data_IF_567232506548
#
_entry.id   IF_567232506548
#
_cell.length_a   1.000
_cell.length_b   1.000
_cell.length_c   1.000
_cell.angle_alpha   90.00
_cell.angle_beta   90.00
_cell.angle_gamma   90.00
#
_symmetry.space_group_name_H-M   'P 1'
#
loop_
_entity.id
_entity.type
_entity.pdbx_description
1 polymer ?
#
# COMPACT_ATOMS: atom_id res chain seq x y z
N UNK A 1 -13.66 11.61 -21.20
CA UNK A 1 -13.75 9.77 -21.29
C UNK A 1 -13.04 9.66 -19.41
N UNK A 2 -13.43 8.62 -19.16
CA UNK A 2 -12.71 8.33 -17.81
C UNK A 2 -12.29 7.07 -18.31
N UNK A 3 -11.08 6.63 -17.65
CA UNK A 3 -10.43 5.00 -18.16
C UNK A 3 -10.67 4.89 -16.28
N UNK A 4 -11.35 3.18 -15.98
CA UNK A 4 -11.26 2.83 -14.90
C UNK A 4 -9.66 1.51 -14.95
N UNK A 5 -8.33 2.18 -14.74
CA UNK A 5 -7.29 1.38 -14.39
C UNK A 5 -7.50 0.51 -13.24
N UNK A 6 -6.90 -1.04 -13.47
CA UNK A 6 -6.89 -1.57 -11.86
C UNK A 6 -5.19 -1.63 -11.54
N UNK A 7 -5.07 -1.78 -10.45
CA UNK A 7 -3.76 -2.00 -9.99
C UNK A 7 -2.49 -3.27 -11.30
N UNK A 8 -3.58 -3.95 -11.27
CA UNK A 8 -2.79 -5.39 -11.89
C UNK A 8 -2.65 -4.73 -13.46
N UNK A 9 -3.28 -3.58 -14.05
CA UNK A 9 -2.34 -3.48 -15.10
C UNK A 9 -0.99 -2.10 -15.44
N UNK A 10 -0.58 -1.94 -13.92
CA UNK A 10 0.25 -1.55 -14.07
C UNK A 10 1.50 -1.96 -13.65
N UNK A 11 1.41 -3.25 -12.59
CA UNK A 11 2.17 -4.29 -11.99
C UNK A 11 2.14 -5.41 -13.09
N UNK A 12 3.19 -5.80 -13.97
CA UNK A 12 3.39 -7.24 -14.27
C UNK A 12 3.10 -8.37 -13.67
N UNK A 13 2.47 -9.31 -14.06
CA UNK A 13 2.33 -10.92 -13.30
C UNK A 13 3.76 -11.44 -13.07
N UNK A 14 4.84 -11.01 -13.22
CA UNK A 14 5.87 -11.22 -13.24
C UNK A 14 7.54 -10.71 -12.23
N UNK A 15 6.42 -9.32 -11.95
CA UNK A 15 7.22 -8.15 -11.51
C UNK A 15 7.90 -8.63 -10.32
N UNK A 16 9.48 -8.36 -9.93
CA UNK A 16 10.19 -8.80 -8.79
C UNK A 16 9.66 -8.25 -7.15
N UNK A 17 8.81 -7.33 -7.60
CA UNK A 17 8.74 -6.54 -6.43
C UNK A 17 7.11 -7.01 -5.69
N UNK A 18 6.23 -8.43 -6.21
CA UNK A 18 5.38 -8.66 -5.95
C UNK A 18 5.24 -9.47 -4.94
N UNK A 19 6.39 -10.55 -4.94
CA UNK A 19 6.87 -11.33 -3.71
C UNK A 19 6.86 -10.16 -2.62
N UNK A 20 7.64 -8.92 -2.39
CA UNK A 20 7.59 -7.81 -1.16
C UNK A 20 6.20 -7.50 -0.57
N UNK A 21 5.21 -7.15 -1.85
CA UNK A 21 4.00 -7.12 -1.77
C UNK A 21 3.22 -7.71 -0.59
N UNK A 22 3.56 -9.35 -0.93
CA UNK A 22 2.80 -10.31 -0.20
C UNK A 22 3.44 -10.39 1.23
N UNK A 23 4.79 -10.35 1.63
CA UNK A 23 5.34 -10.13 3.04
C UNK A 23 4.90 -9.30 3.94
N UNK A 24 4.62 -7.66 2.95
CA UNK A 24 4.25 -6.40 3.50
C UNK A 24 2.85 -6.78 4.44
N UNK A 25 2.24 -7.70 3.03
CA UNK A 25 0.34 -7.98 3.93
C UNK A 25 0.82 -8.38 5.10
N UNK A 26 1.41 -9.79 4.75
CA UNK A 26 1.42 -10.23 6.01
C UNK A 26 2.18 -10.08 7.08
N UNK A 27 2.98 -9.11 7.35
CA UNK A 27 3.19 -7.89 7.98
C UNK A 27 2.13 -7.12 8.69
N UNK A 28 1.48 -6.91 8.16
CA UNK A 28 0.42 -5.59 8.24
C UNK A 28 -0.82 -6.42 9.30
N UNK A 29 -0.91 -7.63 8.44
CA UNK A 29 -2.06 -8.36 9.10
C UNK A 29 -1.75 -8.62 10.79
N UNK A 30 -0.16 -8.92 10.66
CA UNK A 30 0.47 -9.51 12.15
C UNK A 30 -0.02 -8.17 13.11
N UNK A 31 0.12 -7.27 12.73
CA UNK A 31 0.16 -5.68 13.37
C UNK A 31 -1.36 -5.48 13.58
N UNK A 32 -2.09 -5.68 12.92
CA UNK A 32 -3.85 -5.49 13.24
C UNK A 32 -4.07 -5.33 14.49
N UNK A 33 -3.77 -6.38 15.38
CA UNK A 33 -4.24 -6.25 16.71
C UNK A 33 -3.48 -5.33 17.74
N UNK A 34 -2.51 -4.76 17.27
CA UNK A 34 -1.40 -3.61 17.70
C UNK A 34 -2.63 -2.01 17.12
N UNK A 35 -2.63 -1.85 15.58
CA UNK A 35 -3.75 -0.72 15.44
C UNK A 35 -4.80 -0.84 16.28
N UNK A 36 -5.60 -1.72 15.85
CA UNK A 36 -6.86 -2.19 16.23
C UNK A 36 -6.71 -1.73 18.07
N UNK A 37 -5.71 -1.65 19.12
CA UNK A 37 -5.70 -1.00 20.32
C UNK A 37 -5.41 0.32 20.13
N UNK A 38 -4.83 1.25 19.09
CA UNK A 38 -4.52 2.30 18.84
C UNK A 38 -5.84 3.22 18.24
N UNK A 39 -6.82 2.24 17.75
CA UNK A 39 -8.27 3.15 16.82
C UNK A 39 -9.03 2.60 18.01
N UNK A 40 -9.11 1.94 19.34
CA UNK A 40 -9.75 1.89 20.55
C UNK A 40 -10.00 3.69 21.34
N UNK A 41 -8.45 3.49 21.14
CA UNK A 41 -7.66 4.96 21.75
C UNK A 41 -8.38 6.36 21.03
N UNK A 42 -8.45 6.73 20.01
CA UNK A 42 -8.94 7.79 18.92
C UNK A 42 -10.18 7.37 18.68
N UNK A 43 -11.14 6.41 18.99
CA UNK A 43 -12.32 5.95 18.56
C UNK A 43 -13.70 7.12 19.64
N UNK A 44 -12.60 7.38 21.10
CA UNK A 44 -13.50 7.70 22.28
C UNK A 44 -13.26 9.39 22.10
N UNK A 45 -13.11 10.02 20.99
CA UNK A 45 -13.21 11.48 20.64
C UNK A 45 -12.81 12.22 19.60
N UNK A 46 -11.84 11.41 18.95
CA UNK A 46 -11.21 12.20 17.88
C UNK A 46 -11.87 11.66 16.07
N UNK A 47 -11.16 13.05 15.33
CA UNK A 47 -11.69 13.02 13.83
C UNK A 47 -11.09 11.86 13.84
N UNK A 48 -11.93 10.47 12.49
CA UNK A 48 -11.59 9.82 12.19
C UNK A 48 -10.18 9.89 11.28
N UNK A 49 -8.64 9.28 11.89
CA UNK A 49 -7.65 9.57 11.05
C UNK A 49 -7.54 8.47 9.90
N UNK A 50 -7.11 9.09 8.72
CA UNK A 50 -6.54 7.61 8.29
C UNK A 50 -5.75 6.68 8.63
N UNK A 51 -6.39 5.40 8.97
CA UNK A 51 -5.55 4.21 9.53
C UNK A 51 -4.05 4.07 8.89
N UNK A 52 -2.99 3.77 10.40
CA UNK A 52 -1.36 4.19 9.64
C UNK A 52 -1.23 2.73 9.02
N UNK A 53 -1.51 1.94 8.57
CA UNK A 53 -1.82 0.92 7.93
C UNK A 53 -1.69 1.06 6.15
N UNK A 54 -2.96 2.05 6.35
CA UNK A 54 -3.05 2.58 4.88
C UNK A 54 -2.43 3.83 4.02
N UNK A 55 -2.06 4.13 5.21
CA UNK A 55 -0.47 5.93 5.26
C UNK A 55 0.79 4.23 4.80
N UNK A 56 1.20 3.66 5.62
CA UNK A 56 2.33 2.81 5.49
C UNK A 56 2.11 1.90 3.79
N UNK A 57 1.69 1.55 3.73
CA UNK A 57 0.84 0.81 2.14
C UNK A 57 1.05 1.55 1.24
N UNK A 58 0.76 3.13 1.23
CA UNK A 58 0.29 4.19 0.52
C UNK A 58 2.11 4.93 0.21
N UNK A 59 2.98 4.87 1.49
CA UNK A 59 4.24 5.38 1.71
C UNK A 59 5.14 4.23 0.75
N UNK A 60 4.80 3.09 0.99
CA UNK A 60 5.66 1.96 0.64
C UNK A 60 5.52 1.60 -0.82
N UNK A 61 4.29 1.90 -1.47
CA UNK A 61 3.41 2.03 -2.37
C UNK A 61 4.81 3.12 -3.27
N UNK A 62 4.38 4.37 -2.84
CA UNK A 62 5.25 5.45 -3.26
C UNK A 62 6.67 4.84 -3.51
N UNK A 63 7.35 5.04 -2.38
CA UNK A 63 8.72 4.37 -2.38
C UNK A 63 9.40 3.28 -3.95
N UNK A 64 8.50 2.16 -3.41
CA UNK A 64 8.74 1.13 -4.40
C UNK A 64 8.30 1.78 -6.08
N UNK A 65 6.99 2.50 -6.15
CA UNK A 65 7.15 2.32 -7.59
C UNK A 65 7.28 4.31 -8.16
N UNK A 66 7.55 4.79 -7.39
CA UNK A 66 8.53 6.30 -7.80
C UNK A 66 9.97 5.87 -8.28
N UNK A 67 10.53 5.46 -8.25
CA UNK A 67 11.79 5.37 -8.45
C UNK A 67 12.15 4.39 -9.54
N UNK A 68 11.00 4.13 -10.28
CA UNK A 68 11.17 3.58 -11.82
C UNK A 68 10.05 4.65 -12.56
N UNK A 69 10.88 5.61 -13.14
CA UNK A 69 10.05 6.53 -14.21
C UNK A 69 10.95 6.61 -15.81
N UNK A 70 12.17 5.77 -15.27
CA UNK A 70 13.35 5.99 -16.59
C UNK A 70 14.15 4.55 -17.38
N UNK A 71 12.96 3.96 -17.98
CA UNK A 71 13.51 2.76 -17.90
C UNK A 71 12.16 1.54 -18.81
N UNK A 72 10.84 2.50 -19.23
CA UNK A 72 10.02 1.13 -20.44
C UNK A 72 9.30 2.37 -21.36
N UNK A 73 10.11 3.27 -22.36
CA UNK A 73 9.85 3.61 -23.44
C UNK A 73 11.20 3.05 -24.12
N UNK A 74 10.87 1.81 -24.11
CA UNK A 74 11.45 0.64 -25.64
C UNK A 74 10.16 -0.61 -25.59
N UNK A 75 9.11 -0.44 -26.65
CA UNK A 75 9.52 -0.13 -28.14
C UNK A 75 8.14 0.85 -28.64
#
# INVERSE_FOLDING_TARGET
MFTMCRLDDFVPANDPLRPIRLWLNDALIRMDAVFSRMYESDARGGRPSIAPEKLIRALLLEVLYLIRSDGQRSV
#
